data_IF_434686767194
#
_entry.id   IF_434686767194
#
_cell.length_a   1.000
_cell.length_b   1.000
_cell.length_c   1.000
_cell.angle_alpha   90.00
_cell.angle_beta   90.00
_cell.angle_gamma   90.00
#
_symmetry.space_group_name_H-M   'P 1'
#
loop_
_entity.id
_entity.type
_entity.pdbx_description
1 polymer ?
#
# COMPACT_ATOMS: atom_id res chain seq x y z
N UNK A 1 -32.97 -6.59 -5.04
CA UNK A 1 -31.26 -6.21 -5.78
C UNK A 1 -30.72 -5.04 -4.74
N UNK A 2 -29.51 -5.97 -4.47
CA UNK A 2 -28.41 -5.45 -3.43
C UNK A 2 -27.99 -3.76 -4.17
N UNK A 3 -27.63 -2.75 -3.56
CA UNK A 3 -27.02 -1.88 -3.89
C UNK A 3 -25.45 -1.90 -4.06
N UNK A 4 -25.05 -1.20 -5.52
CA UNK A 4 -23.54 -1.61 -5.36
C UNK A 4 -22.58 -0.54 -4.33
N UNK A 5 -21.60 -1.54 -4.37
CA UNK A 5 -20.63 -1.19 -3.33
C UNK A 5 -19.88 0.32 -4.08
N UNK A 6 -19.40 1.06 -3.70
CA UNK A 6 -18.82 2.38 -4.44
C UNK A 6 -17.68 2.83 -3.25
N UNK A 7 -16.79 3.49 -3.92
CA UNK A 7 -15.33 4.00 -3.33
C UNK A 7 -15.79 6.02 -3.76
N UNK A 8 -15.36 6.30 -2.15
CA UNK A 8 -15.31 7.65 -2.21
C UNK A 8 -14.38 8.68 -1.21
N UNK A 9 -14.35 9.78 -1.72
CA UNK A 9 -13.01 10.51 -0.58
C UNK A 9 -11.33 9.54 -0.60
N UNK A 10 -10.99 9.43 -1.71
CA UNK A 10 -9.81 8.59 -1.42
C UNK A 10 -8.76 9.52 -1.30
N UNK A 11 -7.98 9.37 -0.54
CA UNK A 11 -6.68 10.23 0.18
C UNK A 11 -5.79 9.62 0.79
N UNK A 12 -4.22 9.81 0.72
CA UNK A 12 -3.46 9.60 1.03
C UNK A 12 -2.55 10.49 1.65
N UNK A 13 -1.49 10.00 2.79
CA UNK A 13 -0.07 11.21 3.51
C UNK A 13 0.58 11.15 2.05
N UNK A 14 1.95 12.26 1.96
CA UNK A 14 3.35 12.11 1.15
C UNK A 14 3.49 10.33 2.04
N UNK A 15 4.44 10.06 1.37
CA UNK A 15 5.08 9.00 1.95
C UNK A 15 7.11 9.11 1.99
N UNK A 16 6.87 8.77 3.65
CA UNK A 16 8.09 9.63 3.82
C UNK A 16 9.32 7.88 3.64
N UNK A 17 10.72 8.92 4.02
CA UNK A 17 11.78 7.89 3.89
C UNK A 17 12.18 7.48 5.34
N UNK A 18 12.38 6.50 5.50
CA UNK A 18 13.28 5.68 7.09
C UNK A 18 13.71 6.88 7.55
N UNK A 19 13.38 7.32 8.57
CA UNK A 19 14.38 8.34 9.17
C UNK A 19 14.11 9.13 8.71
N UNK A 20 12.99 9.57 7.69
CA UNK A 20 13.08 11.40 7.11
C UNK A 20 11.76 12.11 7.76
N UNK A 21 11.04 12.61 7.50
CA UNK A 21 10.44 14.25 7.50
C UNK A 21 9.15 13.04 9.14
N UNK A 22 9.00 11.94 8.75
CA UNK A 22 7.78 11.02 10.01
C UNK A 22 8.23 10.27 10.76
N UNK A 23 9.44 10.79 10.81
CA UNK A 23 10.08 9.45 11.95
C UNK A 23 9.94 9.52 13.39
N UNK A 24 9.46 10.44 13.72
CA UNK A 24 8.53 10.95 14.82
C UNK A 24 7.23 10.72 15.10
N UNK A 25 6.37 11.18 14.00
CA UNK A 25 4.88 10.37 13.92
C UNK A 25 4.74 8.80 13.98
N UNK A 26 3.97 8.54 15.14
CA UNK A 26 3.42 6.73 14.47
C UNK A 26 2.12 6.92 13.84
N UNK A 27 2.20 5.87 13.29
CA UNK A 27 1.18 5.27 12.13
C UNK A 27 0.21 6.04 12.42
N UNK A 28 -0.92 5.39 13.41
CA UNK A 28 -1.91 6.06 13.80
C UNK A 28 -2.14 7.40 13.39
N UNK A 29 -1.19 8.40 13.62
CA UNK A 29 -1.20 9.92 13.44
C UNK A 29 -1.44 10.06 11.65
N UNK A 30 -0.31 9.65 11.36
CA UNK A 30 -0.74 8.96 9.75
C UNK A 30 -2.14 8.95 9.11
N UNK A 31 -2.65 7.74 9.84
CA UNK A 31 -4.00 7.48 9.71
C UNK A 31 -4.86 8.39 9.63
N UNK A 32 -5.08 9.12 11.11
CA UNK A 32 -6.04 10.14 11.44
C UNK A 32 -5.67 10.89 10.90
N UNK A 33 -4.67 12.00 10.34
CA UNK A 33 -4.20 12.81 9.11
C UNK A 33 -5.51 12.49 7.89
N UNK A 34 -5.57 11.17 7.21
CA UNK A 34 -6.12 11.09 6.28
C UNK A 34 -7.80 10.98 7.05
N UNK A 35 -8.13 10.15 7.80
CA UNK A 35 -9.51 9.88 8.61
C UNK A 35 -10.31 11.40 8.22
N UNK A 36 -9.11 12.46 9.24
CA UNK A 36 -9.52 13.93 9.08
C UNK A 36 -10.09 14.52 7.56
N UNK A 37 -9.17 14.40 6.77
CA UNK A 37 -9.59 14.81 5.82
C UNK A 37 -10.88 14.29 4.84
N UNK A 38 -11.00 12.92 5.25
CA UNK A 38 -12.07 12.41 4.39
C UNK A 38 -13.21 13.20 5.34
N UNK A 39 -13.37 13.16 6.54
CA UNK A 39 -14.52 13.56 7.46
C UNK A 39 -14.38 14.98 6.86
N UNK A 40 -13.94 15.95 6.70
CA UNK A 40 -13.79 17.33 6.08
C UNK A 40 -13.94 17.71 4.76
N UNK A 41 -13.47 16.71 4.41
CA UNK A 41 -13.93 17.34 3.01
C UNK A 41 -15.35 16.74 2.00
N UNK A 42 -15.39 15.69 2.69
CA UNK A 42 -16.87 14.80 2.49
C UNK A 42 -17.88 15.61 3.43
N UNK A 43 -17.77 16.03 4.20
CA UNK A 43 -18.75 17.38 5.00
C UNK A 43 -19.91 15.65 5.82
N UNK A 44 -19.45 14.50 5.77
CA UNK A 44 -20.44 13.41 6.47
C UNK A 44 -20.57 13.99 7.71
N UNK A 45 -21.64 13.50 8.28
CA UNK A 45 -22.25 13.41 9.92
C UNK A 45 -21.14 12.48 10.39
N UNK A 46 -20.21 12.57 11.27
CA UNK A 46 -18.77 11.54 11.45
C UNK A 46 -20.04 9.74 12.54
N UNK A 47 -20.77 10.52 13.01
CA UNK A 47 -21.94 9.42 13.86
C UNK A 47 -22.45 8.71 12.37
N UNK A 48 -22.53 8.65 11.37
CA UNK A 48 -23.09 7.97 9.96
C UNK A 48 -21.98 7.09 9.84
N UNK A 49 -20.87 6.89 10.16
CA UNK A 49 -19.56 5.90 10.33
C UNK A 49 -19.85 4.65 11.05
N UNK A 50 -20.23 3.49 10.50
CA UNK A 50 -20.39 2.20 10.98
C UNK A 50 -19.11 1.38 10.98
N UNK A 51 -18.11 1.45 10.84
CA UNK A 51 -16.78 0.92 11.17
C UNK A 51 -15.48 1.80 10.78
N UNK A 52 -14.17 1.40 11.08
CA UNK A 52 -12.82 1.90 10.65
C UNK A 52 -12.06 1.03 10.79
N UNK A 53 -12.23 0.34 9.28
CA UNK A 53 -10.71 -0.73 9.57
C UNK A 53 -9.45 -0.60 8.64
N UNK A 54 -8.50 -0.85 9.26
CA UNK A 54 -7.41 -0.27 8.48
C UNK A 54 -5.69 -1.42 8.94
N UNK A 55 -5.19 -1.28 7.94
CA UNK A 55 -3.91 -1.98 7.64
C UNK A 55 -2.90 -1.64 8.60
N UNK A 56 -2.40 -2.04 9.50
CA UNK A 56 -1.04 -1.85 9.89
C UNK A 56 -0.23 -3.15 10.33
N UNK A 57 1.17 -3.80 10.10
CA UNK A 57 1.77 -4.36 10.27
C UNK A 57 2.42 -4.11 11.23
N UNK A 58 3.35 -3.89 11.73
CA UNK A 58 4.11 -3.24 12.79
C UNK A 58 3.93 -2.71 13.48
N UNK A 59 3.29 -3.29 14.87
CA UNK A 59 2.16 -2.66 15.91
C UNK A 59 2.75 -2.84 16.71
N UNK A 60 3.64 -3.58 17.50
CA UNK A 60 4.41 -3.67 18.74
C UNK A 60 4.22 -2.11 18.88
N UNK A 61 4.26 -1.84 20.50
CA UNK A 61 4.41 -0.67 21.15
C UNK A 61 3.35 0.87 20.74
N UNK A 62 2.45 0.45 19.89
CA UNK A 62 1.58 1.73 19.29
C UNK A 62 0.37 1.89 20.11
N UNK A 63 0.25 0.59 20.95
CA UNK A 63 -1.19 0.80 22.19
C UNK A 63 -2.02 -0.38 21.34
N UNK A 64 -3.45 -0.42 22.74
CA UNK A 64 -4.00 -1.18 21.90
C UNK A 64 -5.14 -0.99 20.35
N UNK A 65 -5.29 -1.98 19.38
CA UNK A 65 -5.69 -1.48 18.10
C UNK A 65 -5.31 -0.40 17.65
N UNK A 66 -4.11 -0.24 16.98
CA UNK A 66 -3.84 1.08 16.54
C UNK A 66 -5.18 1.74 15.33
N UNK A 67 -5.38 1.53 14.76
CA UNK A 67 -6.72 1.31 13.53
C UNK A 67 -7.97 2.66 14.90
N UNK A 68 -7.95 1.44 16.22
CA UNK A 68 -8.92 2.45 16.81
C UNK A 68 -8.28 3.54 17.59
N UNK A 69 -7.14 3.64 17.72
CA UNK A 69 -6.49 4.84 17.85
C UNK A 69 -7.05 6.01 16.46
N UNK A 70 -5.69 5.51 15.54
CA UNK A 70 -6.32 6.32 14.31
C UNK A 70 -7.59 6.75 14.15
N UNK A 71 -8.38 5.98 14.50
CA UNK A 71 -10.13 6.52 14.12
C UNK A 71 -10.04 7.94 15.33
N UNK A 72 -10.05 7.70 16.03
CA UNK A 72 -10.93 8.60 17.75
C UNK A 72 -10.01 9.57 17.18
N UNK A 73 -9.06 9.73 17.15
CA UNK A 73 -7.62 11.01 16.72
C UNK A 73 -8.06 11.75 15.39
N UNK A 74 -8.49 11.21 14.37
CA UNK A 74 -8.99 11.25 12.91
C UNK A 74 -10.75 12.38 13.26
N UNK A 75 -11.23 12.06 14.12
CA UNK A 75 -12.59 12.77 14.38
C UNK A 75 -13.52 11.65 14.40
N UNK A 76 -13.37 10.80 14.48
CA UNK A 76 -14.33 9.53 14.77
C UNK A 76 -15.20 9.11 15.65
N UNK A 77 -15.96 9.45 15.99
CA UNK A 77 -17.21 8.93 17.22
C UNK A 77 -16.52 7.77 17.82
N UNK A 78 -16.59 7.94 19.06
CA UNK A 78 -16.00 6.88 20.56
C UNK A 78 -16.99 5.67 20.04
N UNK A 79 -18.80 5.88 19.75
CA UNK A 79 -19.60 4.93 19.81
C UNK A 79 -19.18 3.85 18.31
N UNK A 80 -18.20 4.48 17.43
CA UNK A 80 -17.58 3.72 15.96
C UNK A 80 -17.19 2.53 16.08
N UNK A 81 -16.87 1.51 16.24
CA UNK A 81 -16.28 0.74 16.05
C UNK A 81 -15.06 0.77 15.48
N UNK A 82 -14.05 -0.31 15.30
CA UNK A 82 -12.69 -0.32 14.51
C UNK A 82 -11.78 -1.70 14.82
N UNK A 83 -11.09 -1.86 14.07
CA UNK A 83 -10.11 -2.98 13.82
C UNK A 83 -9.05 -2.71 12.86
N UNK A 84 -8.11 -3.46 13.75
CA UNK A 84 -6.63 -3.07 12.96
C UNK A 84 -6.44 -4.73 11.84
N UNK A 85 -5.93 -5.46 10.76
CA UNK A 85 -5.75 -6.32 10.05
C UNK A 85 -4.19 -6.25 9.78
N UNK A 86 -3.34 -7.16 9.72
CA UNK A 86 -2.64 -7.77 9.25
C UNK A 86 -2.52 -8.88 8.36
N UNK A 87 -1.99 -8.21 6.81
CA UNK A 87 -2.14 -9.56 5.88
C UNK A 87 -1.01 -8.88 5.02
N UNK A 88 0.48 -8.28 5.77
CA UNK A 88 1.25 -8.02 5.41
C UNK A 88 1.66 -6.88 4.16
N UNK A 89 1.82 -6.94 3.13
CA UNK A 89 1.97 -5.73 2.25
C UNK A 89 0.52 -5.34 1.41
N UNK A 90 -0.34 -6.71 1.32
CA UNK A 90 -1.53 -6.34 1.09
C UNK A 90 -3.09 -6.18 2.12
N UNK A 91 -2.30 -5.24 3.20
CA UNK A 91 -2.95 -5.37 4.38
C UNK A 91 -3.90 -3.92 4.17
N UNK A 92 -3.29 -3.15 3.49
CA UNK A 92 -4.83 -1.97 2.92
C UNK A 92 -5.26 -2.09 2.11
N UNK A 93 -5.15 -3.17 1.24
CA UNK A 93 -6.37 -3.16 0.15
C UNK A 93 -7.37 -4.62 0.81
N UNK A 94 -6.68 -5.85 1.80
CA UNK A 94 -7.53 -6.03 2.40
C UNK A 94 -8.79 -5.79 3.61
N UNK A 95 -8.28 -3.98 4.12
CA UNK A 95 -8.96 -4.20 5.08
C UNK A 95 -10.36 -3.38 4.15
N UNK A 96 -9.60 -2.73 2.43
CA UNK A 96 -10.93 -2.33 1.81
C UNK A 96 -12.02 -3.80 1.22
N UNK A 97 -11.22 -4.95 1.06
CA UNK A 97 -12.02 -6.16 0.92
C UNK A 97 -13.24 -6.66 1.96
N UNK A 98 -12.91 -6.11 3.49
CA UNK A 98 -13.05 -6.41 4.49
C UNK A 98 -14.67 -5.55 4.81
N UNK A 99 -14.30 -3.97 4.52
CA UNK A 99 -15.47 -3.37 4.48
C UNK A 99 -16.25 -3.63 3.35
N UNK A 100 -16.42 -3.93 2.29
CA UNK A 100 -16.86 -4.56 1.28
C UNK A 100 -17.18 -5.88 1.67
N UNK A 101 -17.01 -6.51 2.25
CA UNK A 101 -17.78 -7.68 2.95
C UNK A 101 -18.89 -8.00 3.96
N UNK A 102 -18.48 -6.47 4.66
CA UNK A 102 -19.55 -6.16 6.28
C UNK A 102 -20.30 -5.80 5.54
N UNK A 103 -20.15 -4.69 4.23
CA UNK A 103 -21.80 -4.10 3.61
C UNK A 103 -22.27 -5.21 3.00
N UNK A 104 -21.74 -6.40 2.03
CA UNK A 104 -22.55 -7.15 1.38
C UNK A 104 -23.15 -8.37 2.27
N UNK A 105 -22.88 -8.16 3.62
CA UNK A 105 -23.25 -8.89 4.16
C UNK A 105 -24.26 -8.37 5.24
N UNK A 106 -24.73 -7.06 5.93
CA UNK A 106 -25.29 -6.08 6.07
C UNK A 106 -25.11 -6.13 7.12
N UNK A 107 -24.12 -5.86 7.79
CA UNK A 107 -23.78 -5.07 8.84
C UNK A 107 -23.42 -3.96 8.93
N UNK A 108 -23.29 -3.11 7.88
CA UNK A 108 -22.38 -1.72 7.68
C UNK A 108 -22.81 -1.40 6.36
N UNK A 109 -22.79 -0.10 6.59
CA UNK A 109 -23.42 0.82 4.82
C UNK A 109 -22.37 1.32 4.67
N UNK A 110 -21.98 2.13 5.48
CA UNK A 110 -20.41 3.32 5.30
C UNK A 110 -19.39 2.59 6.48
N UNK A 111 -17.95 2.43 5.10
CA UNK A 111 -17.20 2.01 6.11
C UNK A 111 -15.68 3.18 5.76
N UNK A 112 -14.94 3.55 6.61
CA UNK A 112 -13.47 4.28 6.65
C UNK A 112 -12.40 2.97 6.63
N UNK A 113 -11.86 2.67 5.17
CA UNK A 113 -10.46 1.70 5.13
C UNK A 113 -9.76 1.93 4.33
N UNK A 114 -8.29 1.06 4.79
CA UNK A 114 -7.14 1.72 4.25
C UNK A 114 -5.87 1.07 5.15
N UNK A 115 -5.18 2.05 5.19
CA UNK A 115 -4.01 1.21 6.46
C UNK A 115 -3.20 2.72 6.09
N UNK A 116 -1.83 2.02 7.22
CA UNK A 116 -1.12 2.82 7.71
C UNK A 116 0.34 2.10 8.10
N UNK A 117 1.42 3.07 8.37
CA UNK A 117 2.54 2.39 8.40
C UNK A 117 3.58 3.24 8.74
N UNK A 118 4.29 3.21 10.34
CA UNK A 118 5.61 4.11 10.67
C UNK A 118 6.62 3.00 10.72
N UNK A 119 6.76 2.63 9.60
CA UNK A 119 8.10 2.00 9.66
C UNK A 119 9.59 2.36 10.44
N UNK A 120 9.76 3.33 10.33
CA UNK A 120 10.84 4.22 11.44
C UNK A 120 10.49 4.15 12.76
N UNK A 121 8.72 3.48 13.20
CA UNK A 121 8.82 4.06 14.18
C UNK A 121 8.60 2.44 15.56
N UNK A 122 9.16 1.26 14.20
CA UNK A 122 9.01 0.21 14.57
C UNK A 122 10.18 -0.21 15.37
N UNK A 123 9.54 -0.70 17.13
CA UNK A 123 11.16 -0.90 17.53
C UNK A 123 11.80 -2.26 17.76
N UNK A 124 12.80 -1.89 19.04
CA UNK A 124 13.84 -3.60 18.94
C UNK A 124 13.31 -3.97 20.22
N UNK A 125 13.43 -5.68 19.91
CA UNK A 125 13.17 -6.21 20.85
C UNK A 125 13.98 -7.37 21.56
N UNK A 126 14.37 -7.52 22.74
CA UNK A 126 14.74 -8.15 23.39
C UNK A 126 13.97 -8.96 23.84
N UNK A 127 13.87 -10.49 23.25
CA UNK A 127 13.46 -11.67 23.49
C UNK A 127 13.47 -12.48 24.35
N UNK A 128 12.74 -13.64 24.69
CA UNK A 128 13.02 -13.95 26.37
C UNK A 128 13.55 -12.86 27.51
N UNK A 129 13.07 -12.10 27.36
CA UNK A 129 13.66 -11.01 28.51
C UNK A 129 12.22 -11.31 29.31
N UNK A 130 11.29 -11.59 29.50
CA UNK A 130 9.92 -11.44 30.71
C UNK A 130 10.41 -12.07 31.68
N UNK A 131 11.04 -13.04 32.16
CA UNK A 131 11.53 -14.25 33.22
C UNK A 131 13.00 -13.62 33.65
N UNK A 132 13.69 -12.45 32.70
CA UNK A 132 15.05 -12.24 33.12
C UNK A 132 16.31 -13.38 32.69
N UNK A 133 17.35 -12.89 32.62
CA UNK A 133 18.43 -13.43 32.34
C UNK A 133 19.34 -14.16 33.20
N UNK A 134 20.02 -15.03 33.15
CA UNK A 134 20.97 -15.89 34.02
C UNK A 134 22.78 -14.86 33.82
N UNK A 135 22.76 -15.34 32.62
CA UNK A 135 24.63 -14.65 32.40
C UNK A 135 24.59 -14.88 31.01
N UNK A 136 25.39 -13.91 30.50
CA UNK A 136 25.76 -13.38 29.35
C UNK A 136 25.23 -11.68 28.53
N UNK A 137 25.81 -11.20 27.36
CA UNK A 137 25.00 -10.81 26.33
C UNK A 137 23.79 -11.20 25.43
N UNK A 138 22.96 -10.17 25.67
CA UNK A 138 21.69 -10.67 25.12
C UNK A 138 21.76 -9.38 23.76
N UNK A 139 20.98 -10.00 22.66
CA UNK A 139 20.80 -8.84 21.35
C UNK A 139 19.47 -8.32 21.27
N UNK A 140 19.12 -7.26 20.47
CA UNK A 140 18.41 -6.98 20.18
C UNK A 140 18.22 -7.49 18.92
N UNK A 141 16.52 -7.70 18.78
CA UNK A 141 15.88 -7.73 17.26
C UNK A 141 15.27 -6.55 16.34
N UNK A 142 15.25 -7.10 15.32
CA UNK A 142 14.91 -5.56 14.93
C UNK A 142 13.42 -6.05 14.09
N UNK A 143 12.32 -5.40 14.90
CA UNK A 143 11.10 -6.13 14.55
C UNK A 143 10.71 -5.56 13.27
N UNK A 144 11.16 -4.64 12.60
CA UNK A 144 10.84 -4.15 11.19
C UNK A 144 11.66 -5.08 9.61
N UNK A 145 12.47 -5.62 10.70
CA UNK A 145 13.21 -7.28 9.54
C UNK A 145 12.40 -8.41 9.95
N UNK A 146 12.20 -8.55 11.54
CA UNK A 146 11.88 -9.68 11.59
C UNK A 146 10.45 -9.99 11.61
N UNK A 147 9.40 -8.98 11.82
CA UNK A 147 7.80 -8.92 11.92
C UNK A 147 7.79 -8.41 9.81
N UNK A 148 8.09 -7.85 9.20
CA UNK A 148 7.82 -7.05 8.09
C UNK A 148 8.83 -7.39 6.94
N UNK A 149 10.08 -7.80 6.74
CA UNK A 149 10.65 -7.90 6.02
C UNK A 149 11.39 -9.80 5.89
N UNK A 150 11.26 -10.43 6.62
CA UNK A 150 11.53 -11.40 6.82
C UNK A 150 10.56 -12.60 6.24
N UNK A 151 11.45 -13.89 5.40
CA UNK A 151 10.36 -14.88 5.14
C UNK A 151 10.86 -15.94 6.07
N UNK A 152 9.94 -15.96 7.37
CA UNK A 152 9.81 -16.58 8.12
C UNK A 152 10.14 -18.76 8.04
N UNK A 153 9.40 -19.04 6.97
CA UNK A 153 9.42 -20.31 6.47
C UNK A 153 11.04 -20.41 6.08
N UNK A 154 11.63 -19.25 5.13
CA UNK A 154 12.97 -19.99 5.07
C UNK A 154 14.08 -19.43 5.64
N UNK A 155 14.16 -18.46 6.96
CA UNK A 155 14.73 -17.28 7.45
C UNK A 155 15.71 -16.26 6.53
N UNK A 156 15.31 -15.99 5.45
CA UNK A 156 15.85 -15.11 4.86
C UNK A 156 14.85 -13.96 4.45
N UNK A 157 15.63 -12.55 4.11
CA UNK A 157 15.05 -11.69 3.64
C UNK A 157 14.26 -11.67 2.57
N UNK A 158 13.05 -10.89 2.44
CA UNK A 158 12.04 -10.86 1.26
C UNK A 158 12.98 -10.60 -0.15
N UNK A 159 14.22 -9.92 -0.17
CA UNK A 159 15.11 -10.17 -1.22
C UNK A 159 15.68 -11.23 -2.02
N UNK A 160 15.61 -11.91 -1.11
CA UNK A 160 16.50 -13.38 -1.54
C UNK A 160 14.92 -13.88 -2.34
N UNK A 161 13.66 -13.93 -2.30
CA UNK A 161 12.76 -13.93 -2.75
C UNK A 161 12.25 -13.83 -4.38
N UNK A 162 13.00 -12.51 -4.70
CA UNK A 162 13.24 -11.77 -5.62
C UNK A 162 14.25 -12.53 -6.54
N UNK A 163 15.24 -12.50 -5.71
CA UNK A 163 16.11 -13.49 -6.10
C UNK A 163 16.21 -14.49 -7.08
N UNK A 164 15.11 -15.36 -6.21
CA UNK A 164 14.05 -16.62 -7.00
C UNK A 164 13.79 -16.06 -8.14
N UNK A 165 13.42 -15.21 -7.82
CA UNK A 165 12.70 -15.04 -9.11
C UNK A 165 13.32 -14.78 -10.74
N UNK A 166 14.31 -14.42 -10.23
CA UNK A 166 15.64 -13.16 -11.44
C UNK A 166 16.07 -15.05 -11.89
N UNK A 167 16.29 -15.98 -10.97
CA UNK A 167 16.63 -17.18 -11.35
C UNK A 167 15.97 -17.90 -12.51
N UNK A 168 14.73 -18.04 -11.82
CA UNK A 168 13.21 -18.75 -12.49
C UNK A 168 12.67 -18.48 -13.91
N UNK A 169 12.58 -16.87 -14.03
CA UNK A 169 12.68 -16.22 -14.92
C UNK A 169 13.53 -15.67 -15.96
N UNK A 170 14.57 -15.55 -15.46
CA UNK A 170 16.04 -15.30 -15.94
C UNK A 170 16.53 -13.75 -16.56
N UNK A 171 15.43 -13.26 -15.45
CA UNK A 171 15.93 -11.51 -15.76
C UNK A 171 16.70 -10.79 -15.46
N UNK A 172 17.73 -10.32 -16.27
CA UNK A 172 18.41 -9.71 -16.11
C UNK A 172 18.98 -8.30 -15.40
N UNK A 173 20.07 -7.93 -14.97
CA UNK A 173 20.22 -6.82 -13.90
C UNK A 173 20.32 -5.37 -14.54
N UNK A 174 20.58 -5.59 -15.92
CA UNK A 174 20.17 -4.27 -16.94
C UNK A 174 18.61 -4.18 -16.87
N UNK A 175 17.58 -5.19 -16.96
CA UNK A 175 16.05 -4.88 -17.22
C UNK A 175 15.71 -4.63 -16.00
N UNK A 176 16.15 -5.27 -14.70
CA UNK A 176 15.75 -4.74 -13.59
C UNK A 176 15.56 -3.30 -13.33
N UNK A 177 17.12 -2.79 -13.99
CA UNK A 177 18.28 -1.28 -13.01
C UNK A 177 16.61 -0.52 -14.32
N UNK A 178 16.16 -0.60 -15.21
CA UNK A 178 15.59 0.11 -16.49
C UNK A 178 14.34 0.25 -15.88
N UNK A 179 13.55 -0.70 -15.06
CA UNK A 179 12.49 -1.16 -14.51
C UNK A 179 12.65 0.29 -13.40
N UNK A 180 13.31 0.19 -12.75
CA UNK A 180 13.49 0.88 -11.82
C UNK A 180 13.85 2.57 -12.02
N UNK A 181 14.74 2.52 -13.37
CA UNK A 181 14.94 3.74 -13.91
C UNK A 181 13.61 4.62 -14.16
N UNK A 182 12.88 3.71 -15.09
CA UNK A 182 11.36 3.80 -15.47
C UNK A 182 10.71 4.16 -14.71
N UNK A 183 10.29 4.06 -13.28
CA UNK A 183 9.31 4.01 -12.25
C UNK A 183 9.99 5.29 -11.51
N UNK A 184 11.55 5.67 -11.44
CA UNK A 184 11.45 7.06 -11.31
C UNK A 184 11.43 7.89 -12.19
N UNK A 185 11.87 7.49 -13.20
CA UNK A 185 10.83 8.97 -14.77
C UNK A 185 9.84 9.74 -14.58
N UNK A 186 8.74 8.01 -14.37
CA UNK A 186 7.80 8.38 -14.78
C UNK A 186 6.66 9.17 -13.08
N UNK A 187 7.46 8.77 -11.79
CA UNK A 187 7.43 9.09 -10.78
C UNK A 187 7.36 10.87 -10.89
N UNK A 188 8.65 11.04 -11.13
CA UNK A 188 9.32 12.28 -11.28
C UNK A 188 8.10 13.47 -11.93
N UNK A 189 7.61 13.24 -13.48
CA UNK A 189 6.90 13.82 -14.23
C UNK A 189 5.65 13.98 -13.52
N UNK A 190 5.08 12.53 -13.00
CA UNK A 190 4.07 12.81 -12.30
C UNK A 190 3.73 14.19 -11.06
N UNK A 191 4.95 14.06 -10.55
CA UNK A 191 5.13 15.00 -9.34
C UNK A 191 5.16 16.46 -9.60
N UNK A 192 6.20 16.68 -10.89
CA UNK A 192 6.60 17.75 -11.43
C UNK A 192 4.88 18.58 -12.28
N UNK A 193 4.31 17.39 -12.83
CA UNK A 193 3.17 17.88 -13.53
C UNK A 193 1.77 18.03 -12.41
N UNK A 194 2.19 18.07 -11.13
CA UNK A 194 1.12 17.95 -9.66
C UNK A 194 0.05 16.73 -9.88
N UNK A 195 -0.11 15.41 -10.48
CA UNK A 195 -0.49 14.61 -10.78
C UNK A 195 -1.07 14.29 -9.51
N UNK A 196 0.09 14.20 -8.47
CA UNK A 196 -0.21 13.32 -7.02
C UNK A 196 -1.40 14.53 -6.11
N UNK A 197 -1.52 15.52 -6.44
CA UNK A 197 -1.46 16.94 -5.81
C UNK A 197 -2.70 16.63 -5.15
N UNK A 198 -4.18 16.37 -5.90
CA UNK A 198 -5.38 15.87 -5.58
C UNK A 198 -5.33 14.43 -4.67
N UNK A 199 -4.75 13.96 -4.57
CA UNK A 199 -4.50 12.05 -3.54
C UNK A 199 -3.88 12.62 -2.15
N UNK A 200 -3.27 13.35 -2.66
CA UNK A 200 -1.97 13.84 -1.26
C UNK A 200 -2.84 14.73 -0.03
N UNK A 201 -2.48 14.59 1.19
CA UNK A 201 -2.83 15.18 2.09
C UNK A 201 -2.11 15.49 2.75
N UNK A 202 -1.29 16.62 2.90
CA UNK A 202 -0.38 17.37 3.56
C UNK A 202 -0.26 17.13 5.26
N UNK A 203 0.90 16.43 5.81
CA UNK A 203 0.82 16.33 7.12
C UNK A 203 1.76 17.14 8.05
N UNK A 204 1.21 17.42 8.86
CA UNK A 204 1.59 18.85 9.54
C UNK A 204 2.87 18.07 10.76
N UNK A 205 4.24 18.51 11.05
CA UNK A 205 5.04 17.75 11.42
C UNK A 205 5.50 18.61 12.54
N UNK A 206 5.64 18.30 13.75
CA UNK A 206 5.97 19.17 14.97
C UNK A 206 7.53 19.47 14.61
N UNK A 207 7.95 21.14 14.90
CA UNK A 207 9.14 21.22 14.95
C UNK A 207 9.61 21.36 16.77
N UNK A 208 10.84 21.42 16.86
CA UNK A 208 11.03 21.79 18.36
C UNK A 208 10.87 22.85 18.53
N UNK A 209 11.60 23.76 17.86
CA UNK A 209 11.35 25.52 17.79
C UNK A 209 10.74 25.77 16.50
N UNK A 210 9.83 26.97 16.80
CA UNK A 210 8.97 27.37 15.59
C UNK A 210 7.48 26.86 15.33
N UNK A 211 7.36 27.09 14.14
CA UNK A 211 5.53 26.49 13.42
C UNK A 211 5.67 25.24 12.72
N UNK A 212 5.35 24.30 13.30
CA UNK A 212 4.93 22.92 12.56
C UNK A 212 5.39 23.25 10.65
N UNK A 213 6.38 22.24 10.41
CA UNK A 213 6.51 22.31 9.18
C UNK A 213 5.14 21.31 8.14
N UNK A 214 4.70 21.47 7.61
CA UNK A 214 3.83 20.94 6.24
C UNK A 214 4.34 20.02 5.12
N UNK A 215 4.43 19.02 5.24
CA UNK A 215 4.93 18.18 4.31
C UNK A 215 3.97 17.60 3.65
N UNK A 216 4.09 17.91 2.10
CA UNK A 216 3.33 17.73 0.99
C UNK A 216 3.61 16.68 -0.44
N UNK A 217 5.12 16.31 -0.29
CA UNK A 217 5.74 15.87 -1.30
C UNK A 217 6.00 14.54 -1.07
N UNK A 218 6.13 13.26 -2.08
CA UNK A 218 6.53 12.18 -1.55
C UNK A 218 7.99 12.20 -1.67
N UNK A 219 8.52 11.63 -0.41
CA UNK A 219 10.03 11.94 -0.19
C UNK A 219 11.18 11.27 -1.06
N UNK A 220 10.94 10.17 -1.42
CA UNK A 220 11.96 8.86 -1.80
C UNK A 220 11.87 8.86 -3.79
N UNK A 221 11.23 9.87 -4.08
CA UNK A 221 11.37 10.45 -5.43
C UNK A 221 12.77 10.95 -5.88
N UNK A 222 13.69 10.48 -6.96
CA UNK A 222 14.40 10.77 -7.63
C UNK A 222 15.28 11.28 -8.61
N UNK A 223 14.96 12.48 -9.14
CA UNK A 223 14.68 12.50 -10.69
C UNK A 223 15.96 12.77 -11.03
N UNK A 224 16.82 12.72 -10.59
CA UNK A 224 18.64 12.22 -10.89
C UNK A 224 19.13 11.06 -10.80
N UNK A 225 18.49 9.96 -10.87
CA UNK A 225 18.18 8.84 -11.03
C UNK A 225 18.96 8.44 -12.80
N UNK A 226 20.00 7.78 -12.67
CA UNK A 226 20.62 7.54 -13.98
C UNK A 226 20.95 5.80 -14.11
N UNK A 227 20.64 5.52 -15.61
CA UNK A 227 20.92 3.73 -15.22
C UNK A 227 22.23 3.57 -15.49
N UNK A 228 23.30 4.17 -15.29
CA UNK A 228 24.68 4.06 -14.87
C UNK A 228 25.00 4.46 -13.41
N UNK A 229 23.99 5.25 -12.77
CA UNK A 229 24.26 4.97 -10.83
C UNK A 229 23.59 3.69 -10.86
N UNK A 230 22.21 3.27 -10.95
CA UNK A 230 21.75 2.33 -11.17
C UNK A 230 22.88 0.95 -10.93
N UNK A 231 23.70 0.98 -11.94
CA UNK A 231 24.46 -0.51 -12.46
C UNK A 231 25.63 -0.54 -11.61
N UNK A 232 25.83 0.79 -10.51
CA UNK A 232 27.14 0.79 -9.61
C UNK A 232 27.01 -0.01 -8.66
N UNK A 233 25.12 -0.07 -7.89
CA UNK A 233 24.73 -0.49 -6.70
C UNK A 233 25.29 -2.01 -6.56
N UNK A 234 25.88 -2.52 -5.24
CA UNK A 234 26.01 -3.66 -4.97
C UNK A 234 24.87 -4.44 -4.67
N UNK A 235 24.88 -5.81 -5.06
CA UNK A 235 23.42 -6.88 -4.74
C UNK A 235 23.54 -6.70 -3.05
N UNK A 236 22.16 -6.70 -2.87
CA UNK A 236 21.99 -6.10 -1.60
C UNK A 236 21.28 -7.30 -0.51
N UNK A 237 21.37 -8.31 -0.94
CA UNK A 237 20.60 -9.86 -0.33
C UNK A 237 21.49 -10.86 -0.93
N UNK A 238 21.89 -11.15 -2.05
CA UNK A 238 22.65 -12.16 -1.87
C UNK A 238 23.97 -11.64 -2.96
N UNK A 239 25.13 -12.55 -2.12
CA UNK A 239 26.40 -12.46 -2.81
C UNK A 239 26.10 -12.96 -4.96
N UNK A 240 27.00 -12.21 -5.57
CA UNK A 240 26.43 -12.59 -6.88
C UNK A 240 25.19 -12.04 -7.54
N UNK A 241 24.44 -11.57 -6.39
CA UNK A 241 22.83 -11.16 -7.11
C UNK A 241 22.35 -10.30 -8.15
N UNK A 242 21.60 -10.11 -8.35
CA UNK A 242 20.85 -8.71 -8.72
C UNK A 242 20.43 -7.40 -8.51
N UNK A 243 19.58 -8.18 -7.44
CA UNK A 243 18.51 -7.01 -6.34
C UNK A 243 19.18 -6.15 -5.61
N UNK A 244 19.40 -4.62 -5.86
CA UNK A 244 19.98 -3.80 -5.29
C UNK A 244 18.66 -2.45 -4.54
N UNK A 245 19.16 -1.95 -3.67
CA UNK A 245 18.71 -0.68 -3.03
C UNK A 245 18.32 -0.05 -4.11
N UNK A 246 18.85 0.21 -5.52
CA UNK A 246 17.90 1.24 -6.47
C UNK A 246 16.93 0.22 -7.37
N UNK A 247 16.91 -0.77 -7.32
CA UNK A 247 15.60 -1.66 -7.97
C UNK A 247 14.87 -2.72 -7.12
N UNK A 248 14.87 -2.08 -6.07
CA UNK A 248 13.65 -2.68 -4.81
C UNK A 248 13.27 -1.34 -4.15
N UNK A 249 11.81 -1.56 -3.59
CA UNK A 249 11.38 -0.67 -2.69
C UNK A 249 11.93 0.07 -1.87
N UNK A 250 11.21 1.18 -1.01
CA UNK A 250 11.98 1.54 0.42
C UNK A 250 11.60 1.31 1.23
N UNK A 251 11.99 1.60 2.53
CA UNK A 251 11.83 1.56 3.87
C UNK A 251 10.58 2.79 4.13
N UNK A 252 9.39 2.52 4.28
CA UNK A 252 9.06 4.04 4.47
C UNK A 252 7.88 4.06 5.58
N UNK A 253 7.44 5.13 5.33
CA UNK A 253 6.39 5.80 6.68
C UNK A 253 5.01 6.07 5.45
N UNK A 254 3.85 5.97 6.00
CA UNK A 254 2.42 6.58 5.35
C UNK A 254 1.45 5.75 5.53
N UNK A 255 0.46 6.77 5.11
CA UNK A 255 -1.04 6.25 5.04
C UNK A 255 -2.05 6.62 4.13
N UNK A 256 -3.34 5.61 3.57
CA UNK A 256 -4.02 5.88 2.75
C UNK A 256 -5.52 5.08 3.02
N UNK A 257 -6.24 5.68 3.09
CA UNK A 257 -7.74 5.58 3.44
C UNK A 257 -8.84 6.57 2.57
N UNK A 258 -10.26 5.64 2.33
CA UNK A 258 -11.23 5.60 1.60
C UNK A 258 -12.60 5.68 2.35
N UNK A 259 -13.76 6.18 1.93
CA UNK A 259 -15.01 5.93 2.13
C UNK A 259 -15.46 4.49 1.10
N UNK A 260 -15.79 3.52 2.11
CA UNK A 260 -16.36 2.65 1.07
C UNK A 260 -18.07 2.14 1.73
N UNK A 261 -18.89 2.28 0.73
CA UNK A 261 -20.11 2.63 1.07
C UNK A 261 -21.45 1.95 0.04
N UNK A 262 -22.48 1.71 0.86
CA UNK A 262 -23.71 1.41 -0.33
C UNK A 262 -23.91 2.69 -1.77
N UNK A 263 -24.03 2.50 -2.72
CA UNK A 263 -24.38 3.66 -3.85
C UNK A 263 -25.94 4.65 -2.90
N UNK A 264 -26.66 3.58 -2.59
CA UNK A 264 -27.99 4.07 -1.96
C UNK A 264 -27.61 5.11 -1.24
N UNK A 265 -26.54 4.86 -0.32
CA UNK A 265 -26.25 5.65 0.97
C UNK A 265 -25.36 6.91 0.28
N UNK A 266 -24.56 6.65 -0.49
CA UNK A 266 -23.99 7.57 -1.29
C UNK A 266 -25.18 9.06 -1.35
N UNK A 267 -26.10 7.94 -2.30
CA UNK A 267 -27.21 9.47 -2.63
C UNK A 267 -27.65 9.89 -1.41
N UNK A 268 -27.98 8.76 -1.41
CA UNK A 268 -28.82 9.84 0.42
C UNK A 268 -27.74 10.94 1.36
N UNK A 269 -26.64 10.80 1.44
CA UNK A 269 -25.68 11.99 1.80
C UNK A 269 -25.32 12.62 0.56
N UNK A 270 -25.36 12.35 -0.26
CA UNK A 270 -24.75 14.07 -1.02
C UNK A 270 -23.61 13.59 -1.73
N UNK A 271 -23.15 12.61 -1.76
CA UNK A 271 -21.57 11.80 -1.58
C UNK A 271 -21.52 11.18 -3.07
N UNK A 272 -20.43 12.23 -4.10
CA UNK A 272 -20.06 11.81 -5.32
C UNK A 272 -19.19 10.36 -4.86
N UNK A 273 -20.05 9.45 -5.99
CA UNK A 273 -18.90 8.68 -5.58
C UNK A 273 -17.65 8.26 -7.04
N UNK A 274 -16.52 7.50 -6.86
CA UNK A 274 -15.69 7.68 -7.74
C UNK A 274 -15.42 6.47 -8.27
N UNK A 275 -15.87 5.50 -7.74
CA UNK A 275 -15.40 4.22 -8.74
C UNK A 275 -17.01 3.12 -8.10
N UNK A 276 -16.98 2.51 -8.52
CA UNK A 276 -17.73 0.99 -8.19
C UNK A 276 -16.71 0.12 -7.83
N UNK A 277 -16.80 -0.82 -6.82
CA UNK A 277 -15.80 -1.54 -6.42
C UNK A 277 -16.65 -2.99 -6.89
N UNK A 278 -16.07 -3.54 -8.09
CA UNK A 278 -16.18 -5.02 -8.84
C UNK A 278 -16.13 -6.06 -8.54
N UNK A 279 -15.17 -6.46 -7.72
CA UNK A 279 -14.60 -8.00 -7.13
C UNK A 279 -13.14 -7.50 -6.49
N UNK A 280 -12.55 -8.67 -5.96
CA UNK A 280 -11.42 -9.24 -5.59
C UNK A 280 -11.13 -10.56 -6.18
N UNK A 281 -9.35 -10.87 -6.03
CA UNK A 281 -8.90 -11.95 -6.15
C UNK A 281 -8.03 -11.75 -5.10
N UNK A 282 -7.83 -13.68 -4.41
CA UNK A 282 -6.35 -13.71 -3.74
C UNK A 282 -6.33 -14.78 -4.06
N UNK A 283 -4.75 -15.02 -3.50
CA UNK A 283 -3.95 -16.28 -3.97
C UNK A 283 -2.87 -16.89 -3.34
N UNK A 284 -2.29 -17.87 -2.91
CA UNK A 284 -1.44 -18.42 -2.42
C UNK A 284 -0.24 -18.81 -3.06
N UNK A 285 0.87 -19.08 -3.15
CA UNK A 285 2.04 -19.57 -3.79
C UNK A 285 3.30 -19.77 -2.50
N UNK A 286 3.91 -20.42 -2.93
CA UNK A 286 5.34 -20.89 -2.35
C UNK A 286 5.70 -19.49 -2.03
N UNK A 287 6.41 -19.54 -0.81
CA UNK A 287 6.89 -18.40 0.33
C UNK A 287 8.33 -17.58 -0.50
N UNK A 288 8.95 -18.97 -1.10
CA UNK A 288 10.27 -18.66 -1.77
C UNK A 288 10.04 -17.94 -3.48
N UNK A 289 9.08 -17.44 -3.55
CA UNK A 289 8.57 -16.79 -5.01
C UNK A 289 7.30 -15.96 -4.73
N UNK A 290 7.12 -15.29 -3.63
CA UNK A 290 5.81 -14.58 -2.77
C UNK A 290 5.60 -13.76 -3.91
N UNK A 291 6.81 -12.49 -4.84
CA UNK A 291 6.65 -11.85 -5.91
C UNK A 291 5.42 -12.48 -7.00
N UNK A 292 5.19 -13.43 -7.44
CA UNK A 292 4.04 -14.18 -8.10
C UNK A 292 3.03 -14.11 -8.04
N UNK A 293 2.76 -13.85 -6.64
CA UNK A 293 1.25 -13.63 -5.65
C UNK A 293 0.19 -13.08 -6.92
N UNK A 294 0.46 -11.90 -7.38
CA UNK A 294 -0.59 -10.96 -7.85
C UNK A 294 -1.25 -12.04 -9.34
N UNK A 295 -0.34 -12.57 -9.99
CA UNK A 295 -0.91 -13.61 -11.24
C UNK A 295 -2.59 -13.97 -11.11
N UNK A 296 -1.91 -14.94 -10.02
CA UNK A 296 -3.82 -15.51 -9.94
C UNK A 296 -4.45 -15.01 -9.26
N UNK A 297 -4.01 -13.68 -8.20
CA UNK A 297 -5.31 -12.64 -7.83
C UNK A 297 -6.25 -12.34 -9.13
N UNK A 298 -5.14 -11.38 -9.49
CA UNK A 298 -5.31 -10.72 -10.89
C UNK A 298 -6.52 -11.54 -11.93
N UNK A 299 -6.19 -12.87 -12.01
CA UNK A 299 -7.27 -13.96 -12.81
C UNK A 299 -8.24 -13.83 -12.21
N UNK A 300 -8.35 -14.33 -10.57
CA UNK A 300 -9.36 -14.63 -10.08
C UNK A 300 -10.55 -13.37 -10.10
N UNK A 301 -9.84 -11.92 -9.76
CA UNK A 301 -10.70 -10.78 -9.96
C UNK A 301 -11.11 -10.69 -11.27
N UNK A 302 -10.68 -10.74 -12.62
CA UNK A 302 -11.20 -10.92 -13.71
C UNK A 302 -12.07 -11.83 -13.55
N UNK A 303 -11.69 -13.27 -13.46
CA UNK A 303 -13.13 -13.98 -13.55
C UNK A 303 -13.78 -13.63 -13.45
N UNK A 304 -14.06 -13.21 -11.62
CA UNK A 304 -15.20 -12.90 -11.24
C UNK A 304 -16.19 -11.48 -11.63
N UNK A 305 -15.81 -10.85 -12.24
CA UNK A 305 -16.30 -9.90 -13.02
C UNK A 305 -16.68 -9.93 -14.40
N UNK A 306 -16.46 -11.28 -15.09
CA UNK A 306 -16.20 -11.46 -16.45
C UNK A 306 -15.65 -10.69 -17.33
N UNK A 307 -14.36 -10.28 -17.08
CA UNK A 307 -12.82 -9.50 -17.67
C UNK A 307 -11.88 -10.19 -18.15
N UNK A 308 -11.54 -9.73 -18.75
CA UNK A 308 -10.04 -10.51 -19.77
C UNK A 308 -9.25 -9.03 -19.16
N UNK A 309 -7.45 -9.76 -19.59
CA UNK A 309 -6.85 -8.76 -19.45
C UNK A 309 -6.71 -6.95 -20.49
N UNK A 310 -7.13 -7.33 -21.46
CA UNK A 310 -7.05 -6.56 -22.46
C UNK A 310 -8.51 -5.26 -21.68
N UNK A 311 -9.84 -5.86 -20.92
CA UNK A 311 -10.66 -5.07 -20.76
C UNK A 311 -9.87 -4.26 -19.44
N UNK A 312 -8.84 -4.07 -19.29
CA UNK A 312 -8.29 -3.08 -18.26
C UNK A 312 -7.69 -2.34 -18.98
N UNK A 313 -8.13 -1.02 -18.15
CA UNK A 313 -7.27 0.33 -18.80
C UNK A 313 -6.30 1.30 -17.85
N UNK A 314 -6.02 0.39 -16.92
CA UNK A 314 -4.99 0.84 -15.90
C UNK A 314 -5.04 -0.37 -15.08
N UNK A 315 -3.67 -0.29 -14.46
CA UNK A 315 -2.96 -1.56 -13.76
C UNK A 315 -2.40 -0.38 -12.81
N UNK A 316 -2.27 -0.99 -11.37
CA UNK A 316 -1.84 -0.40 -10.19
C UNK A 316 -1.13 -1.06 -9.65
N UNK A 317 0.18 -1.87 -9.45
CA UNK A 317 0.52 -2.95 -9.04
C UNK A 317 1.97 -2.59 -8.36
N UNK A 318 1.52 -3.10 -7.20
CA UNK A 318 3.01 -2.63 -6.59
C UNK A 318 4.36 -3.55 -6.53
N UNK A 319 4.93 -2.55 -6.87
CA UNK A 319 6.65 -2.48 -6.88
C UNK A 319 7.51 -2.69 -5.82
N UNK A 320 7.47 -4.26 -5.41
CA UNK A 320 8.57 -4.71 -3.97
C UNK A 320 9.65 -4.52 -4.43
N UNK A 321 9.65 -4.93 -5.79
CA UNK A 321 10.91 -5.29 -6.66
C UNK A 321 10.91 -5.28 -7.80
N UNK A 322 11.63 -4.78 -8.35
CA UNK A 322 11.65 -4.87 -9.86
C UNK A 322 11.95 -6.16 -10.65
N UNK A 323 12.48 -6.79 -10.44
CA UNK A 323 11.90 -8.30 -10.40
C UNK A 323 10.89 -9.00 -10.52
N UNK A 324 10.46 -8.84 -8.99
CA UNK A 324 9.17 -9.69 -9.11
C UNK A 324 7.96 -8.93 -10.12
N UNK A 325 8.25 -7.55 -10.16
CA UNK A 325 7.03 -6.32 -11.14
C UNK A 325 7.53 -7.04 -12.45
N UNK A 326 8.72 -7.34 -12.98
CA UNK A 326 8.89 -8.25 -14.68
C UNK A 326 8.20 -9.35 -14.22
N UNK A 327 8.12 -10.03 -13.39
CA UNK A 327 7.95 -11.54 -13.50
C UNK A 327 6.10 -11.34 -13.56
N UNK A 328 5.59 -10.39 -13.04
CA UNK A 328 4.20 -10.49 -12.80
C UNK A 328 3.90 -10.28 -13.93
N UNK A 329 4.44 -8.81 -14.76
CA UNK A 329 4.43 -8.44 -16.20
C UNK A 329 4.43 -9.74 -17.26
N UNK A 330 5.60 -10.36 -17.24
CA UNK A 330 5.72 -11.42 -18.16
C UNK A 330 4.22 -12.67 -18.02
N UNK A 331 4.17 -13.17 -17.05
CA UNK A 331 3.11 -14.11 -16.86
C UNK A 331 1.77 -13.77 -17.63
N UNK A 332 1.62 -12.40 -16.95
CA UNK A 332 0.35 -12.02 -17.23
C UNK A 332 -0.23 -11.06 -18.91
N UNK A 333 1.39 -11.08 -19.51
CA UNK A 333 1.63 -10.61 -20.48
C UNK A 333 0.82 -8.82 -20.62
N UNK A 334 1.24 -8.27 -19.69
CA UNK A 334 0.83 -6.94 -19.37
C UNK A 334 1.09 -5.97 -20.58
N UNK A 335 0.30 -4.92 -21.15
CA UNK A 335 0.67 -4.15 -21.65
C UNK A 335 2.07 -3.04 -21.12
N UNK A 336 2.26 -2.71 -21.09
CA UNK A 336 3.67 -1.40 -20.30
C UNK A 336 3.05 -0.37 -20.31
N UNK A 337 2.21 0.15 -21.10
CA UNK A 337 1.67 1.58 -21.34
C UNK A 337 0.47 1.44 -19.88
N UNK A 338 -0.14 0.60 -19.90
CA UNK A 338 -1.21 0.87 -18.59
C UNK A 338 -0.69 0.62 -17.33
N UNK A 339 1.07 0.11 -17.17
CA UNK A 339 1.37 -0.55 -15.73
C UNK A 339 1.40 0.57 -15.35
N UNK A 340 1.28 1.41 -13.99
CA UNK A 340 2.45 1.90 -13.13
C UNK A 340 3.05 3.32 -13.91
N UNK A 341 1.90 4.05 -14.37
CA UNK A 341 2.26 5.32 -15.30
C UNK A 341 2.68 6.46 -14.63
N UNK A 342 2.48 6.48 -13.32
CA UNK A 342 2.94 7.64 -12.52
C UNK A 342 3.80 7.01 -11.60
N UNK A 343 4.68 6.00 -12.18
CA UNK A 343 5.49 5.51 -11.11
C UNK A 343 4.87 4.06 -10.23
N UNK A 344 5.96 3.54 -9.33
CA UNK A 344 5.27 2.45 -8.27
C UNK A 344 6.56 3.02 -7.39
N UNK A 345 6.26 2.04 -6.52
CA UNK A 345 6.83 1.99 -4.75
C UNK A 345 8.55 1.87 -4.95
N UNK A 346 9.01 1.37 -6.21
CA UNK A 346 10.59 1.46 -6.38
C UNK A 346 10.23 3.40 -6.27
N UNK A 347 9.80 4.01 -7.09
CA UNK A 347 10.05 5.37 -6.63
C UNK A 347 9.64 6.12 -5.45
N UNK A 348 7.88 5.61 -5.38
CA UNK A 348 7.32 6.22 -3.89
C UNK A 348 7.58 5.73 -2.86
N UNK A 349 7.78 4.62 -2.77
CA UNK A 349 8.05 3.96 -1.44
C UNK A 349 6.89 2.60 -1.05
N UNK A 350 7.35 2.24 0.10
CA UNK A 350 6.28 0.96 0.62
C UNK A 350 6.24 0.95 2.07
N UNK A 351 5.67 1.49 2.36
CA UNK A 351 5.00 1.53 3.81
C UNK A 351 3.89 -0.07 3.68
N UNK A 352 4.73 -0.97 4.55
CA UNK A 352 4.03 -1.79 4.30
C UNK A 352 2.38 -2.22 4.79
N UNK A 353 1.38 -1.64 5.74
CA UNK A 353 0.46 -1.65 5.84
C UNK A 353 -0.72 -0.49 5.25
N UNK A 354 0.22 0.19 4.93
CA UNK A 354 -0.82 1.26 3.67
C UNK A 354 -0.32 0.60 2.71
N UNK A 355 0.14 0.13 1.79
CA UNK A 355 0.72 0.15 -0.10
C UNK A 355 -0.65 -0.37 -0.52
N UNK A 356 -1.24 -1.38 0.09
CA UNK A 356 -2.49 -2.08 -0.64
C UNK A 356 -3.77 -0.95 -0.60
N UNK A 357 -3.51 0.31 0.37
CA UNK A 357 -4.50 1.17 0.00
C UNK A 357 -4.07 2.51 -0.74
N UNK A 358 -2.94 2.62 -0.26
CA UNK A 358 -1.93 3.79 -1.42
C UNK A 358 -2.45 3.65 -3.03
N UNK A 359 -2.13 2.10 -3.47
CA UNK A 359 -1.77 1.47 -4.76
C UNK A 359 -3.23 2.16 -5.20
N UNK A 360 -4.14 1.69 -4.61
CA UNK A 360 -5.95 2.15 -4.97
C UNK A 360 -6.11 3.51 -4.88
N UNK A 361 -5.90 4.38 -3.85
CA UNK A 361 -5.90 5.69 -4.17
C UNK A 361 -4.90 6.01 -5.67
N UNK A 362 -4.33 6.07 -5.55
CA UNK A 362 -3.32 6.58 -6.64
C UNK A 362 -4.21 5.95 -8.25
N UNK A 363 -4.79 4.69 -7.78
CA UNK A 363 -5.65 4.07 -9.37
C UNK A 363 -6.80 4.54 -9.34
N UNK A 364 -7.88 5.26 -8.24
CA UNK A 364 -9.04 5.82 -8.29
C UNK A 364 -8.82 7.34 -8.85
N UNK A 365 -7.48 8.02 -8.85
CA UNK A 365 -7.28 9.52 -9.80
C UNK A 365 -7.15 9.33 -11.15
N UNK A 366 -7.24 8.06 -11.23
CA UNK A 366 -6.62 8.23 -12.53
C UNK A 366 -7.79 7.57 -13.51
N UNK A 367 -8.65 7.21 -13.01
CA UNK A 367 -9.79 6.48 -13.70
C UNK A 367 -10.24 7.42 -14.29
N UNK A 368 -11.03 7.57 -15.86
CA UNK A 368 -11.47 8.34 -16.22
C UNK A 368 -12.47 8.16 -17.70
N UNK A 369 -13.71 8.47 -18.20
CA UNK A 369 -14.45 7.87 -19.13
C UNK A 369 -13.60 7.22 -20.03
N UNK A 370 -12.66 7.79 -20.50
CA UNK A 370 -11.73 6.86 -21.61
C UNK A 370 -11.17 6.26 -21.28
N UNK A 371 -10.57 5.84 -19.54
CA UNK A 371 -9.93 4.67 -18.73
C UNK A 371 -10.73 4.69 -17.89
N UNK A 372 -11.93 4.18 -18.06
CA UNK A 372 -12.87 4.02 -16.75
C UNK A 372 -12.73 2.61 -16.25
N UNK A 373 -12.02 1.37 -16.15
CA UNK A 373 -11.45 0.00 -15.86
C UNK A 373 -10.20 0.22 -15.14
N UNK A 374 -10.30 -0.27 -14.01
CA UNK A 374 -8.99 -0.24 -13.24
C UNK A 374 -8.75 -1.49 -12.37
N UNK A 375 -7.33 -2.20 -12.52
CA UNK A 375 -6.98 -3.16 -11.40
C UNK A 375 -6.13 -2.47 -10.29
N UNK A 376 -5.93 -2.69 -9.21
CA UNK A 376 -4.83 -3.04 -8.15
C UNK A 376 -4.32 -4.08 -7.74
N UNK A 377 -3.20 -4.22 -7.58
CA UNK A 377 -2.66 -5.47 -6.81
C UNK A 377 -1.59 -5.44 -6.11
N UNK A 378 -1.17 -6.51 -5.14
CA UNK A 378 0.19 -6.33 -4.52
C UNK A 378 0.80 -7.67 -4.38
N UNK A 379 2.38 -8.65 -4.46
CA UNK A 379 2.53 -9.45 -3.53
C UNK A 379 2.61 -9.64 -2.07
N UNK A 380 2.42 -10.52 -1.61
CA UNK A 380 2.11 -10.44 -0.05
C UNK A 380 3.37 -11.71 0.62
N UNK A 381 4.32 -10.79 1.48
CA UNK A 381 5.33 -11.71 2.14
C UNK A 381 4.61 -12.88 2.99
N UNK A 382 5.34 -13.81 3.05
CA UNK A 382 4.81 -15.75 2.93
C UNK A 382 3.91 -16.25 1.83
N UNK A 383 3.78 -15.52 0.45
CA UNK A 383 3.29 -16.36 -0.46
C UNK A 383 2.23 -16.10 -0.87
N UNK A 384 1.74 -14.77 -0.72
CA UNK A 384 0.28 -15.01 -1.21
C UNK A 384 -0.24 -13.74 -2.38
N UNK A 385 -1.01 -13.33 -2.97
CA UNK A 385 -1.06 -12.23 -3.56
C UNK A 385 -2.76 -11.79 -3.27
N UNK A 386 -3.16 -10.40 -3.70
CA UNK A 386 -4.39 -9.93 -3.91
C UNK A 386 -4.44 -8.69 -4.56
N UNK A 387 -5.80 -8.61 -5.33
CA UNK A 387 -6.28 -7.98 -6.17
C UNK A 387 -7.48 -7.35 -6.01
N UNK A 388 -7.53 -6.49 -6.72
CA UNK A 388 -9.12 -5.68 -6.36
C UNK A 388 -9.44 -5.11 -8.49
N UNK A 389 -10.87 -5.30 -8.59
CA UNK A 389 -11.03 -4.89 -9.52
C UNK A 389 -12.00 -3.57 -9.51
N UNK A 390 -11.99 -2.45 -10.12
CA UNK A 390 -12.48 -1.52 -9.88
C UNK A 390 -13.37 -0.61 -11.78
N UNK A 391 -14.62 0.30 -11.14
CA UNK A 391 -14.77 0.95 -12.62
C UNK A 391 -15.35 2.48 -12.11
N UNK A 392 -15.13 3.20 -13.04
CA UNK A 392 -15.41 4.64 -12.71
C UNK A 392 -16.81 4.40 -12.44
N UNK A 393 -17.41 5.36 -11.60
CA UNK A 393 -18.83 5.48 -11.51
C UNK A 393 -19.47 6.33 -12.23
N UNK A 394 -20.50 6.11 -12.82
CA UNK A 394 -21.62 7.12 -13.96
C UNK A 394 -21.02 6.65 -15.36
N UNK A 395 -20.14 5.69 -15.55
CA UNK A 395 -19.63 5.06 -17.06
C UNK A 395 -20.48 3.69 -17.19
#
# INVERSE_FOLDING_TARGET
DMSRIVLAEAYRTPIGVFGGAFKDIPAYELGATVIRQILEHSQIDPNEINEVILGNVLQAGQGQNPARIAAIHGGVPEAVPSFTVNKVCGSGLKAIQLAYQSIVAGDNEIVIAGGMESMSQSPMLLKNSRFGFKMGNQTLEDSMIADGLTDKFNDYHMGITAENLVEQYQISRKEQDQFAFDSQQKASRAQQAGVFDAEIVPVEVPQRKGDPLMISQDEGIRPQTTIDKLAQLRPAFKKDGSVTAGNASGINDGAAAMLVMTEDKAKALGIQPIAVLDSFGASGVAPSIMGIGPVEAIRKALKRSNKVIDDVDIFELNEAFAAQSIAVNRELQLPQDKVNVNGGAIALGHPIGASGARTLVSLLHQLSDAKPTGVASLCIGGGQGIATLVSKYGV
#
